data_IF_110841531053
#
_entry.id   IF_110841531053
#
_cell.length_a   1.000
_cell.length_b   1.000
_cell.length_c   1.000
_cell.angle_alpha   90.00
_cell.angle_beta   90.00
_cell.angle_gamma   90.00
#
_symmetry.space_group_name_H-M   'P 1'
#
loop_
_entity.id
_entity.type
_entity.pdbx_description
1 polymer ?
#
# COMPACT_ATOMS: atom_id res chain seq x y z
N UNK A 1 -55.10 18.41 11.06
CA UNK A 1 -54.16 17.99 10.78
C UNK A 1 -53.47 18.70 9.60
N UNK A 2 -52.61 20.07 10.02
CA UNK A 2 -52.04 20.32 9.03
C UNK A 2 -50.45 19.64 9.15
N UNK A 3 -49.96 18.90 8.27
CA UNK A 3 -48.71 18.69 7.75
C UNK A 3 -48.07 19.65 7.42
N UNK A 4 -46.93 19.97 7.88
CA UNK A 4 -46.16 21.18 7.61
C UNK A 4 -45.10 20.78 6.58
N UNK A 5 -45.70 20.82 5.39
CA UNK A 5 -44.65 20.78 4.30
C UNK A 5 -43.19 20.87 4.67
N UNK A 6 -42.80 21.96 5.04
CA UNK A 6 -41.65 22.69 5.33
C UNK A 6 -40.58 21.71 5.87
N UNK A 7 -41.51 20.75 7.33
CA UNK A 7 -41.00 20.37 7.64
C UNK A 7 -40.98 18.60 7.12
N UNK A 8 -41.12 18.19 6.39
CA UNK A 8 -40.81 17.34 5.64
C UNK A 8 -39.87 17.20 4.29
N UNK A 9 -40.06 18.68 3.90
CA UNK A 9 -38.97 18.73 3.04
C UNK A 9 -37.25 19.21 3.94
N UNK A 10 -37.36 19.68 5.05
CA UNK A 10 -36.27 19.43 5.90
C UNK A 10 -35.46 18.13 6.41
N UNK A 11 -36.96 17.39 6.07
CA UNK A 11 -36.23 15.91 6.88
C UNK A 11 -36.04 14.82 5.89
N UNK A 12 -36.33 15.67 4.08
CA UNK A 12 -35.99 14.97 3.34
C UNK A 12 -34.63 15.31 3.22
N UNK A 13 -33.89 16.38 3.02
CA UNK A 13 -32.78 17.53 2.60
C UNK A 13 -31.75 16.74 3.77
N UNK A 14 -32.28 16.47 5.10
CA UNK A 14 -31.33 16.16 5.97
C UNK A 14 -31.20 14.49 6.01
N UNK A 15 -31.77 13.49 5.47
CA UNK A 15 -31.85 12.32 5.08
C UNK A 15 -30.68 12.22 3.04
N UNK A 16 -30.89 12.98 2.63
CA UNK A 16 -30.44 12.68 1.69
C UNK A 16 -29.18 13.44 2.05
N UNK A 17 -28.47 14.34 2.54
CA UNK A 17 -27.11 15.00 3.16
C UNK A 17 -26.86 13.58 4.15
N UNK A 18 -27.49 13.26 4.76
CA UNK A 18 -26.98 11.80 5.55
C UNK A 18 -26.68 10.77 5.49
N UNK A 19 -27.35 10.53 4.32
CA UNK A 19 -27.25 9.36 3.78
C UNK A 19 -25.53 9.41 2.59
N UNK A 20 -25.18 10.21 2.38
CA UNK A 20 -24.45 10.50 1.24
C UNK A 20 -23.57 10.56 2.04
N UNK A 21 -23.18 11.46 3.06
CA UNK A 21 -21.63 11.65 4.19
C UNK A 21 -21.66 10.47 4.83
N UNK A 22 -22.86 9.44 4.94
CA UNK A 22 -22.97 8.90 6.09
C UNK A 22 -21.81 7.49 5.03
N UNK A 23 -22.39 6.87 4.01
CA UNK A 23 -21.93 5.77 2.45
C UNK A 23 -20.40 6.88 2.42
N UNK A 24 -19.82 7.68 2.28
CA UNK A 24 -18.61 8.17 2.25
C UNK A 24 -17.96 7.88 3.16
N UNK A 25 -18.15 8.28 4.39
CA UNK A 25 -17.52 8.23 5.35
C UNK A 25 -17.10 6.54 6.03
N UNK A 26 -18.23 5.61 5.58
CA UNK A 26 -17.50 4.40 5.41
C UNK A 26 -16.74 3.68 5.02
N UNK A 27 -16.66 3.93 3.38
CA UNK A 27 -15.89 4.01 2.44
C UNK A 27 -14.46 4.04 2.77
N UNK A 28 -14.10 5.71 3.51
CA UNK A 28 -13.21 5.97 3.47
C UNK A 28 -13.21 5.35 5.00
N UNK A 29 -13.41 4.30 5.68
CA UNK A 29 -12.87 3.75 7.04
C UNK A 29 -12.62 2.59 6.23
N UNK A 30 -13.58 2.31 5.66
CA UNK A 30 -12.77 0.94 5.17
C UNK A 30 -11.72 0.84 4.52
N UNK A 31 -11.60 1.71 3.41
CA UNK A 31 -10.28 1.59 2.58
C UNK A 31 -8.87 2.22 3.37
N UNK A 32 -8.99 2.72 4.55
CA UNK A 32 -8.31 2.55 5.76
C UNK A 32 -8.03 1.81 6.27
N UNK A 33 -8.84 0.84 6.55
CA UNK A 33 -8.83 -0.60 7.61
C UNK A 33 -8.04 -1.73 6.51
N UNK A 34 -8.39 -1.51 5.27
CA UNK A 34 -7.86 -2.63 4.06
C UNK A 34 -6.28 -2.03 4.39
N UNK A 35 -5.64 -0.78 3.68
CA UNK A 35 -4.25 -0.16 4.39
C UNK A 35 -3.98 -0.80 5.03
N UNK A 36 -4.42 -0.55 6.19
CA UNK A 36 -3.54 -1.00 7.50
C UNK A 36 -3.75 -2.49 7.63
N UNK A 37 -4.48 -3.25 7.55
CA UNK A 37 -4.46 -4.89 7.55
C UNK A 37 -3.07 -5.38 5.85
N UNK A 38 -3.07 -4.70 4.63
CA UNK A 38 -2.13 -4.95 4.03
C UNK A 38 -0.52 -4.10 4.07
N UNK A 39 -0.37 -3.10 5.03
CA UNK A 39 0.51 -3.35 6.14
C UNK A 39 0.99 -3.52 6.82
N UNK A 40 0.15 -4.80 7.64
CA UNK A 40 0.09 -5.39 8.71
C UNK A 40 0.90 -7.06 8.18
N UNK A 41 0.43 -7.51 6.90
CA UNK A 41 0.84 -8.65 6.45
C UNK A 41 1.95 -8.52 5.65
N UNK A 42 1.81 -7.01 5.06
CA UNK A 42 3.24 -6.99 4.66
C UNK A 42 4.89 -7.26 5.48
N UNK A 43 4.84 -6.24 6.74
CA UNK A 43 5.27 -6.30 8.05
C UNK A 43 6.02 -7.59 8.84
N UNK A 44 4.45 -8.50 8.44
CA UNK A 44 4.86 -9.57 9.47
C UNK A 44 5.33 -10.57 8.42
N UNK A 45 4.86 -10.56 7.07
CA UNK A 45 6.00 -11.57 6.15
C UNK A 45 7.54 -11.58 5.87
N UNK A 46 7.74 -9.75 6.14
CA UNK A 46 8.66 -9.62 6.50
C UNK A 46 9.65 -9.73 7.73
N UNK A 47 9.44 -9.96 8.25
CA UNK A 47 9.75 -10.61 9.78
C UNK A 47 9.78 -11.74 9.56
N UNK A 48 9.17 -12.66 9.38
CA UNK A 48 8.59 -13.71 9.29
C UNK A 48 10.18 -14.39 8.31
N UNK A 49 10.17 -14.16 7.27
CA UNK A 49 11.26 -13.94 5.95
C UNK A 49 12.99 -13.49 6.77
N UNK A 50 12.77 -12.64 7.33
CA UNK A 50 14.18 -11.67 7.82
C UNK A 50 14.61 -12.55 8.80
N UNK A 51 13.95 -12.59 9.84
CA UNK A 51 14.17 -13.50 11.19
C UNK A 51 14.14 -12.29 12.23
N UNK A 52 14.01 -11.05 11.19
CA UNK A 52 14.18 -9.46 12.52
C UNK A 52 12.59 -9.13 12.46
N UNK A 53 12.37 -9.05 13.95
CA UNK A 53 11.13 -8.49 14.46
C UNK A 53 11.16 -6.92 14.65
N UNK A 54 12.01 -6.56 14.21
CA UNK A 54 12.40 -4.94 13.84
C UNK A 54 12.13 -4.52 12.84
N UNK A 55 12.22 -5.69 11.79
CA UNK A 55 12.34 -5.21 10.29
C UNK A 55 10.77 -4.76 10.15
N UNK A 56 10.84 -3.89 9.49
CA UNK A 56 9.43 -2.64 8.81
C UNK A 56 9.69 -2.02 7.46
N UNK A 57 9.03 -2.59 6.39
CA UNK A 57 8.80 -2.02 5.22
C UNK A 57 8.88 -0.41 5.12
N UNK A 58 9.85 -0.22 4.45
CA UNK A 58 10.47 1.32 3.76
C UNK A 58 10.18 1.58 2.26
N UNK A 59 9.23 2.12 2.13
CA UNK A 59 8.53 2.31 0.82
C UNK A 59 9.80 3.56 0.03
N UNK A 60 9.68 4.80 0.54
CA UNK A 60 10.82 5.68 -0.29
C UNK A 60 12.35 5.23 0.31
N UNK A 61 13.06 4.50 1.12
CA UNK A 61 14.05 3.50 0.78
C UNK A 61 13.86 2.18 1.11
N UNK A 62 13.26 2.00 -0.26
CA UNK A 62 13.55 0.06 -0.56
C UNK A 62 14.24 -0.21 -0.80
N UNK A 63 15.05 0.38 -1.45
CA UNK A 63 15.73 -0.81 -1.75
C UNK A 63 16.97 -0.65 -0.52
N UNK A 64 17.59 0.44 0.02
CA UNK A 64 19.01 0.27 0.75
C UNK A 64 18.26 -0.29 2.14
N UNK A 65 17.39 -0.27 3.05
CA UNK A 65 17.07 -0.54 4.04
C UNK A 65 15.60 -2.10 3.50
N UNK A 66 15.73 -2.60 3.00
CA UNK A 66 14.86 -4.05 2.94
C UNK A 66 15.98 -4.23 1.84
N UNK A 67 16.12 -4.37 0.79
CA UNK A 67 16.77 -4.82 -0.14
C UNK A 67 18.36 -5.41 0.15
N UNK A 68 19.22 -4.44 0.17
CA UNK A 68 20.60 -4.15 0.00
C UNK A 68 20.28 -5.14 1.96
N UNK A 69 19.37 -4.10 2.80
CA UNK A 69 19.60 -4.31 4.29
C UNK A 69 19.84 -6.02 4.80
N UNK A 70 18.28 -7.13 3.91
CA UNK A 70 17.82 -7.93 4.19
C UNK A 70 17.84 -8.89 3.38
N UNK A 71 18.21 -8.57 1.85
CA UNK A 71 18.60 -9.68 0.99
C UNK A 71 17.11 -9.92 0.52
N UNK A 72 15.97 -9.26 0.56
CA UNK A 72 14.70 -9.47 -0.12
C UNK A 72 14.03 -8.79 -0.65
N UNK A 73 13.36 -9.14 -1.82
CA UNK A 73 12.48 -8.90 -3.28
C UNK A 73 10.92 -9.23 -2.69
N UNK A 74 10.37 -8.31 -3.12
CA UNK A 74 8.74 -8.71 -3.26
C UNK A 74 8.28 -9.28 -4.63
N UNK A 75 7.95 -10.37 -4.65
CA UNK A 75 7.63 -10.93 -6.10
C UNK A 75 5.96 -11.27 -6.08
N UNK A 76 5.61 -10.82 -7.52
CA UNK A 76 4.34 -11.20 -8.11
C UNK A 76 3.35 -9.74 -7.79
N UNK A 77 4.09 -8.62 -7.31
CA UNK A 77 3.14 -7.54 -7.23
C UNK A 77 2.69 -7.49 -8.51
N UNK A 78 0.66 -6.80 -8.25
CA UNK A 78 0.45 -6.40 -9.35
C UNK A 78 0.60 -5.05 -10.61
N UNK A 79 0.60 -5.02 -11.58
CA UNK A 79 1.31 -4.24 -12.53
C UNK A 79 0.50 -3.10 -12.91
N UNK A 80 -0.84 -3.17 -11.90
CA UNK A 80 -2.05 -2.28 -12.14
C UNK A 80 -1.77 -1.20 -10.99
N UNK A 81 -0.93 -1.40 -9.90
CA UNK A 81 -0.72 -0.64 -8.99
C UNK A 81 0.56 -0.54 -8.71
N UNK A 82 0.86 1.06 -8.73
CA UNK A 82 2.26 1.52 -8.50
C UNK A 82 3.02 0.34 -7.15
N UNK A 83 3.94 0.67 -6.99
CA UNK A 83 4.97 -0.18 -5.72
C UNK A 83 5.80 0.77 -5.31
N UNK A 84 4.81 1.61 -4.73
CA UNK A 84 4.89 2.70 -3.81
C UNK A 84 3.75 2.96 -2.23
N UNK A 85 4.43 3.27 -1.41
CA UNK A 85 3.26 3.52 -0.45
C UNK A 85 1.58 3.90 -0.08
N UNK A 86 0.86 3.09 -0.16
CA UNK A 86 -0.70 2.79 -0.09
C UNK A 86 -1.10 4.12 0.00
N UNK A 87 -0.86 5.02 0.72
CA UNK A 87 -1.22 6.53 1.46
C UNK A 87 -1.09 7.29 0.30
N UNK A 88 -0.21 7.15 -0.32
CA UNK A 88 0.12 7.92 -1.80
C UNK A 88 -0.33 7.51 -3.13
N UNK A 89 -1.02 6.41 -2.87
CA UNK A 89 -2.08 6.06 -4.52
C UNK A 89 -3.11 5.81 -3.99
N UNK A 90 -3.85 6.79 -4.84
CA UNK A 90 -5.61 6.89 -4.94
C UNK A 90 -6.09 5.68 -5.35
N UNK A 91 -5.93 4.37 -5.05
CA UNK A 91 -6.04 3.09 -5.15
C UNK A 91 -7.67 2.92 -4.94
N UNK A 92 -9.05 2.77 -6.53
CA UNK A 92 -9.62 1.69 -5.86
C UNK A 92 -10.02 1.18 -4.58
N UNK A 93 -11.19 0.93 -3.80
CA UNK A 93 -11.28 -0.16 -2.87
C UNK A 93 -11.37 -1.43 -3.43
N UNK A 94 -11.88 -1.93 -4.28
CA UNK A 94 -11.26 -3.77 -5.34
C UNK A 94 -10.09 -3.50 -5.46
N UNK A 95 -9.26 -2.65 -5.66
CA UNK A 95 -7.73 -2.89 -5.85
C UNK A 95 -6.99 -3.20 -4.88
N UNK A 96 -7.42 -2.71 -3.64
CA UNK A 96 -6.77 -2.79 -2.27
C UNK A 96 -7.42 -4.01 -1.96
N UNK A 97 -8.49 -4.22 -1.91
CA UNK A 97 -8.89 -5.82 -1.67
C UNK A 97 -8.34 -7.09 -2.04
N UNK A 98 -8.32 -6.79 -3.63
CA UNK A 98 -7.33 -7.53 -4.60
C UNK A 98 -6.11 -7.88 -4.07
N UNK A 99 -5.06 -6.77 -3.75
CA UNK A 99 -4.14 -6.68 -3.30
C UNK A 99 -3.76 -6.97 -1.53
N UNK A 100 -4.76 -7.10 -0.38
CA UNK A 100 -4.82 -8.01 0.62
C UNK A 100 -4.76 -9.78 0.25
N UNK A 101 -5.40 -9.93 -0.69
CA UNK A 101 -6.01 -11.36 -1.21
C UNK A 101 -4.76 -12.13 -1.48
N UNK A 102 -4.09 -11.45 -2.27
CA UNK A 102 -2.75 -11.46 -2.92
C UNK A 102 -1.82 -11.88 -2.02
N UNK A 103 -1.57 -11.02 -1.03
CA UNK A 103 -1.10 -11.26 -0.18
C UNK A 103 -1.33 -12.21 1.04
N UNK A 104 -2.78 -12.52 1.22
CA UNK A 104 -3.00 -13.70 1.83
C UNK A 104 -3.25 -14.97 1.58
N UNK A 105 -3.21 -15.10 -0.19
CA UNK A 105 -3.15 -16.44 -1.27
C UNK A 105 -1.78 -16.73 -1.38
N UNK A 106 -0.92 -15.39 -0.84
CA UNK A 106 1.19 -16.00 -1.14
C UNK A 106 0.97 -15.86 -2.65
N UNK A 107 0.32 -15.24 -3.22
CA UNK A 107 0.71 -14.78 -4.34
C UNK A 107 1.77 -14.03 -4.70
N UNK A 108 1.29 -12.65 -4.08
CA UNK A 108 2.14 -11.49 -3.24
C UNK A 108 3.02 -11.86 -2.26
N UNK A 109 4.83 -11.91 -1.90
CA UNK A 109 5.37 -12.41 -1.43
C UNK A 109 6.82 -12.24 -1.11
N UNK A 110 7.61 -12.19 -0.01
CA UNK A 110 8.46 -11.56 0.16
C UNK A 110 9.77 -13.36 -0.32
N UNK A 111 10.48 -12.63 -1.51
CA UNK A 111 11.40 -13.74 -1.68
C UNK A 111 12.83 -13.25 -1.14
N UNK A 112 13.97 -14.40 -0.90
CA UNK A 112 15.28 -13.89 -0.42
C UNK A 112 15.83 -14.34 -1.70
N UNK A 113 17.23 -12.92 -2.10
CA UNK A 113 17.58 -12.99 -3.20
C UNK A 113 19.16 -13.33 -2.95
N UNK A 114 19.68 -14.20 -3.67
CA UNK A 114 21.38 -14.91 -3.45
C UNK A 114 21.92 -13.73 -3.99
N UNK A 115 23.23 -13.78 -3.53
CA UNK A 115 24.19 -12.89 -3.95
C UNK A 115 24.40 -12.92 -5.37
N UNK A 116 24.32 -13.51 -5.87
CA UNK A 116 24.41 -13.20 -7.42
C UNK A 116 22.82 -12.46 -8.02
N UNK A 117 21.81 -12.60 -7.55
CA UNK A 117 21.17 -11.97 -7.60
C UNK A 117 20.84 -10.42 -7.26
N UNK A 118 21.97 -10.53 -6.39
CA UNK A 118 21.30 -9.29 -5.53
C UNK A 118 22.57 -7.99 -6.64
N UNK A 119 23.84 -8.83 -6.89
CA UNK A 119 24.07 -8.06 -7.65
C UNK A 119 23.99 -7.89 -8.99
N UNK A 120 23.09 -8.65 -9.96
CA UNK A 120 22.65 -7.88 -11.17
C UNK A 120 21.46 -7.08 -10.89
N UNK A 121 20.65 -7.14 -9.65
CA UNK A 121 19.48 -5.98 -9.58
C UNK A 121 20.47 -4.56 -9.24
N UNK A 122 21.82 -4.66 -8.66
CA UNK A 122 22.50 -3.89 -8.45
C UNK A 122 22.96 -2.90 -9.40
N UNK A 123 23.64 -4.14 -10.40
CA UNK A 123 24.02 -3.56 -11.74
C UNK A 123 23.00 -2.39 -12.60
N UNK A 124 21.05 -3.21 -12.65
CA UNK A 124 20.09 -2.42 -13.45
C UNK A 124 19.99 -1.21 -12.32
N UNK A 125 20.11 -1.44 -11.28
CA UNK A 125 19.71 -0.15 -10.76
C UNK A 125 20.53 1.05 -10.98
N UNK A 126 22.13 0.78 -11.26
CA UNK A 126 23.10 1.45 -10.87
C UNK A 126 23.08 2.07 -12.65
N UNK A 127 22.62 1.36 -13.69
CA UNK A 127 22.35 1.48 -14.80
C UNK A 127 20.94 2.36 -15.02
N UNK A 128 20.17 2.34 -14.50
CA UNK A 128 18.96 3.49 -13.92
C UNK A 128 19.26 4.63 -13.83
N UNK A 129 20.09 4.87 -12.19
CA UNK A 129 20.59 5.77 -12.02
C UNK A 129 21.52 6.75 -13.19
N UNK A 130 22.35 6.17 -13.27
CA UNK A 130 23.21 6.18 -14.73
C UNK A 130 22.14 7.38 -15.56
N UNK A 131 21.18 6.76 -16.00
CA UNK A 131 20.41 7.05 -17.18
C UNK A 131 19.52 8.33 -16.36
N UNK A 132 19.31 8.39 -15.14
CA UNK A 132 18.37 9.52 -14.87
C UNK A 132 17.41 9.04 -14.11
N UNK A 133 16.90 7.77 -14.37
CA UNK A 133 15.47 7.52 -14.31
C UNK A 133 15.07 7.25 -12.56
N UNK A 134 16.28 7.13 -11.84
CA UNK A 134 15.99 6.90 -10.31
C UNK A 134 16.64 7.91 -10.05
N UNK A 135 16.02 8.63 -8.65
CA UNK A 135 16.59 9.55 -8.30
C UNK A 135 17.22 8.84 -6.98
N UNK A 136 18.30 9.52 -6.84
CA UNK A 136 19.28 8.55 -5.34
C UNK A 136 18.84 9.50 -4.03
N UNK A 137 18.19 8.60 -3.54
CA UNK A 137 17.40 9.11 -2.50
C UNK A 137 18.31 9.39 -0.88
N UNK A 138 18.46 10.73 -1.24
CA UNK A 138 19.55 11.44 -0.11
C UNK A 138 19.24 11.60 1.15
N UNK A 139 20.37 11.30 1.79
CA UNK A 139 20.22 11.20 3.15
C UNK A 139 19.66 12.54 3.74
N UNK A 140 18.48 12.90 4.14
CA UNK A 140 18.46 13.70 5.16
C UNK A 140 19.35 13.08 6.61
N UNK A 141 20.20 14.38 6.59
CA UNK A 141 21.22 14.41 7.77
C UNK A 141 20.66 15.01 8.86
#
# INVERSE_FOLDING_TARGET
MNVDSQDLVSKMEGFSVQGMQGAAKNHQKRTSAIRSAIRDEINKALRQITKDPKARMHWAHYWRNVVQRYLVVVKGWPDNIPFVNLSSVSSALPDLEMLLRKWQSHAIYWRRIEEDEYEKLLQERNEKLEQGDVVEERRRA
#
